data_IF_769424594493
#
_entry.id   IF_769424594493
#
_cell.length_a   1.000
_cell.length_b   1.000
_cell.length_c   1.000
_cell.angle_alpha   90.00
_cell.angle_beta   90.00
_cell.angle_gamma   90.00
#
_symmetry.space_group_name_H-M   'P 1'
#
loop_
_entity.id
_entity.type
_entity.pdbx_description
1 polymer ?
#
# COMPACT_ATOMS: atom_id res chain seq x y z
N UNK A 1 -6.28 -46.09 -13.17
CA UNK A 1 -7.54 -45.92 -13.97
C UNK A 1 -8.42 -45.66 -13.17
N UNK A 2 -8.62 -44.18 -12.42
CA UNK A 2 -9.44 -43.59 -11.72
C UNK A 2 -10.53 -42.88 -12.59
N UNK A 3 -11.58 -43.24 -13.18
CA UNK A 3 -12.41 -41.63 -13.84
C UNK A 3 -12.89 -41.39 -12.53
N UNK A 4 -12.52 -39.66 -13.15
CA UNK A 4 -12.94 -38.97 -12.56
C UNK A 4 -14.06 -37.86 -13.03
N UNK A 5 -15.65 -38.42 -12.75
CA UNK A 5 -16.64 -37.59 -13.93
C UNK A 5 -16.82 -36.80 -13.30
N UNK A 6 -17.46 -35.46 -14.50
CA UNK A 6 -17.70 -34.84 -14.89
C UNK A 6 -18.59 -33.69 -13.70
N UNK A 7 -17.90 -32.37 -13.33
CA UNK A 7 -19.05 -31.39 -12.94
C UNK A 7 -19.87 -30.52 -13.42
N UNK A 8 -20.99 -31.32 -13.39
CA UNK A 8 -22.15 -30.42 -13.93
C UNK A 8 -22.36 -29.00 -13.04
N UNK A 9 -22.24 -28.46 -13.83
CA UNK A 9 -22.84 -26.71 -13.45
C UNK A 9 -24.14 -26.75 -13.19
N UNK A 10 -24.31 -26.09 -11.80
CA UNK A 10 -25.42 -25.60 -10.77
C UNK A 10 -26.39 -25.17 -11.57
N UNK A 11 -27.47 -25.52 -12.08
CA UNK A 11 -28.78 -24.77 -12.98
C UNK A 11 -29.75 -24.91 -11.39
N UNK A 12 -30.15 -23.80 -10.77
CA UNK A 12 -30.74 -24.17 -9.66
C UNK A 12 -32.02 -23.24 -10.55
N UNK A 13 -33.39 -24.00 -10.69
CA UNK A 13 -34.36 -24.00 -11.08
C UNK A 13 -35.28 -24.50 -9.75
N UNK A 14 -36.01 -23.31 -9.27
CA UNK A 14 -37.12 -23.81 -8.31
C UNK A 14 -38.24 -22.60 -8.52
N UNK A 15 -38.92 -22.39 -9.20
CA UNK A 15 -40.12 -22.17 -9.49
C UNK A 15 -41.54 -22.95 -9.03
N UNK A 16 -42.40 -22.41 -7.83
CA UNK A 16 -43.78 -22.24 -7.24
C UNK A 16 -43.60 -23.02 -5.89
N UNK A 17 -43.75 -21.90 -4.63
CA UNK A 17 -45.45 -21.90 -4.84
C UNK A 17 -45.48 -21.76 -3.06
N UNK A 18 -45.42 -19.75 -3.08
CA UNK A 18 -46.85 -19.65 -2.20
C UNK A 18 -46.93 -17.88 -1.83
N UNK A 19 -47.61 -17.36 -2.74
CA UNK A 19 -48.57 -15.67 -3.24
C UNK A 19 -48.92 -15.73 -1.79
N UNK A 20 -48.66 -15.12 -1.03
CA UNK A 20 -49.93 -13.63 0.13
C UNK A 20 -49.32 -12.32 -0.46
N UNK A 21 -49.68 -11.59 -0.76
CA UNK A 21 -49.87 -10.31 -1.07
C UNK A 21 -49.50 -9.36 -0.27
N UNK A 22 -48.50 -8.53 -0.33
CA UNK A 22 -48.26 -7.22 0.19
C UNK A 22 -47.00 -6.65 -1.12
N UNK A 23 -47.89 -5.82 -2.10
CA UNK A 23 -47.10 -5.23 -3.30
C UNK A 23 -46.20 -3.93 -2.77
N UNK A 24 -45.00 -4.35 -2.14
CA UNK A 24 -44.16 -3.00 -2.46
C UNK A 24 -43.31 -3.44 -4.15
N UNK A 25 -43.06 -2.48 -4.57
CA UNK A 25 -42.02 -2.85 -5.94
C UNK A 25 -40.45 -3.56 -4.92
N UNK A 26 -40.08 -4.98 -4.98
CA UNK A 26 -39.14 -5.51 -4.69
C UNK A 26 -38.09 -3.78 -4.49
N UNK A 27 -37.12 -3.58 -3.31
CA UNK A 27 -36.46 -2.88 -3.57
C UNK A 27 -35.18 -2.71 -4.19
N UNK A 28 -34.77 -2.24 -5.35
CA UNK A 28 -34.29 -1.81 -6.50
C UNK A 28 -33.07 -2.17 -6.13
N UNK A 29 -32.53 -3.28 -5.74
CA UNK A 29 -30.99 -3.48 -6.14
C UNK A 29 -30.24 -2.94 -7.50
N UNK A 30 -29.96 -1.49 -7.65
CA UNK A 30 -29.52 -0.93 -8.39
C UNK A 30 -28.43 -1.86 -8.76
N UNK A 31 -28.61 -2.98 -9.54
CA UNK A 31 -27.66 -3.66 -10.28
C UNK A 31 -26.50 -2.87 -10.60
N UNK A 32 -25.44 -2.48 -9.71
CA UNK A 32 -23.89 -1.43 -10.09
C UNK A 32 -23.73 -2.03 -11.87
N UNK A 33 -23.76 -1.71 -12.28
CA UNK A 33 -23.11 -1.99 -14.24
C UNK A 33 -21.62 -2.65 -13.77
N UNK A 34 -21.38 -3.78 -13.50
CA UNK A 34 -19.98 -4.25 -13.60
C UNK A 34 -18.77 -3.51 -14.19
N UNK A 35 -18.62 -2.73 -15.47
CA UNK A 35 -18.03 -2.07 -16.03
C UNK A 35 -17.57 -0.53 -15.08
N UNK A 36 -18.60 -0.08 -14.79
CA UNK A 36 -18.98 0.86 -13.62
C UNK A 36 -17.73 0.49 -12.23
N UNK A 37 -18.23 -0.83 -11.91
CA UNK A 37 -16.95 -1.19 -10.11
C UNK A 37 -15.61 -1.29 -11.10
N UNK A 38 -15.50 -1.55 -12.05
CA UNK A 38 -14.18 -1.70 -12.19
C UNK A 38 -13.18 -0.32 -12.69
N UNK A 39 -14.11 0.82 -13.23
CA UNK A 39 -14.11 1.83 -13.06
C UNK A 39 -13.30 2.40 -11.76
N UNK A 40 -14.65 2.29 -10.63
CA UNK A 40 -14.57 2.98 -9.79
C UNK A 40 -13.31 2.13 -8.69
N UNK A 41 -12.94 0.84 -8.90
CA UNK A 41 -12.18 0.26 -7.97
C UNK A 41 -10.89 1.24 -8.92
N UNK A 42 -10.10 0.86 -9.90
CA UNK A 42 -9.46 1.45 -10.30
C UNK A 42 -8.90 3.02 -9.89
N UNK A 43 -10.23 3.90 -10.02
CA UNK A 43 -9.64 5.27 -9.65
C UNK A 43 -9.53 5.05 -8.70
N UNK A 44 -10.26 4.58 -7.43
CA UNK A 44 -9.64 4.84 -5.76
C UNK A 44 -8.04 3.87 -5.84
N UNK A 45 -7.73 3.05 -6.39
CA UNK A 45 -6.33 2.81 -6.30
C UNK A 45 -5.37 3.71 -6.59
N UNK A 46 -5.76 4.74 -8.17
CA UNK A 46 -5.22 5.38 -8.24
C UNK A 46 -4.98 6.56 -7.56
N UNK A 47 -6.54 6.88 -6.76
CA UNK A 47 -6.73 8.31 -5.72
C UNK A 47 -5.59 7.71 -4.87
N UNK A 48 -5.67 6.64 -4.32
CA UNK A 48 -4.64 6.47 -3.11
C UNK A 48 -3.40 6.47 -3.12
N UNK A 49 -2.64 6.17 -4.54
CA UNK A 49 -1.80 6.10 -5.21
C UNK A 49 -0.99 7.45 -5.13
N UNK A 50 -1.48 8.17 -5.80
CA UNK A 50 -1.64 9.94 -5.58
C UNK A 50 -1.57 10.32 -4.58
N UNK A 51 -2.68 10.42 -3.90
CA UNK A 51 -2.53 10.15 -1.99
C UNK A 51 -1.11 10.34 -1.57
N UNK A 52 -1.18 9.21 -1.36
CA UNK A 52 0.52 8.71 -0.81
C UNK A 52 1.87 9.48 -1.23
N UNK A 53 2.20 9.38 -3.18
CA UNK A 53 3.15 9.87 -3.90
C UNK A 53 2.86 11.40 -2.96
N UNK A 54 1.73 12.18 -3.05
CA UNK A 54 2.21 13.65 -3.10
C UNK A 54 2.59 13.86 -1.63
N UNK A 55 2.06 13.16 -0.75
CA UNK A 55 2.44 13.45 0.83
C UNK A 55 3.17 12.57 1.45
N UNK A 56 4.57 11.45 0.74
CA UNK A 56 5.44 10.83 0.88
C UNK A 56 6.66 10.88 0.10
N UNK A 57 6.53 11.40 -1.09
CA UNK A 57 7.53 11.67 -2.22
C UNK A 57 7.90 12.69 -2.56
N UNK A 58 6.87 14.15 -2.72
CA UNK A 58 7.03 15.27 -3.12
C UNK A 58 7.83 16.38 -1.81
N UNK A 59 7.88 16.04 -0.56
CA UNK A 59 8.03 16.26 0.76
C UNK A 59 9.35 15.99 0.70
N UNK A 60 10.14 14.73 -0.11
CA UNK A 60 11.33 14.70 -0.25
C UNK A 60 12.31 15.40 -1.30
N UNK A 61 11.58 15.26 -2.42
CA UNK A 61 12.06 15.57 -3.88
C UNK A 61 12.21 16.90 -3.72
N UNK A 62 11.15 17.98 -3.30
CA UNK A 62 11.50 19.57 -3.46
C UNK A 62 11.44 19.72 -1.72
N UNK A 63 12.42 19.76 -1.05
CA UNK A 63 12.45 20.80 -0.04
C UNK A 63 12.48 21.43 0.51
N UNK A 64 12.35 22.36 -0.68
CA UNK A 64 12.10 23.94 -0.65
C UNK A 64 10.85 24.77 -0.32
N UNK A 65 9.92 23.83 -0.79
CA UNK A 65 8.52 24.08 -0.59
C UNK A 65 7.80 24.30 0.83
N UNK A 66 8.61 24.28 1.88
CA UNK A 66 8.04 24.32 3.51
C UNK A 66 7.32 25.51 3.48
N UNK A 67 6.35 25.23 3.97
CA UNK A 67 5.48 26.29 4.59
C UNK A 67 5.75 26.87 5.85
N UNK A 68 6.46 25.68 6.62
CA UNK A 68 7.26 26.26 7.70
C UNK A 68 8.80 26.63 7.70
N UNK A 69 9.35 27.03 8.89
CA UNK A 69 10.99 27.48 8.76
C UNK A 69 11.69 26.03 8.57
N UNK A 70 12.95 25.73 8.06
CA UNK A 70 13.53 24.74 7.84
C UNK A 70 13.83 23.70 9.25
N UNK A 71 13.31 24.92 10.40
CA UNK A 71 13.41 23.82 12.09
C UNK A 71 13.24 24.92 12.74
N UNK A 72 12.12 24.94 13.01
CA UNK A 72 10.91 24.53 13.40
C UNK A 72 10.72 23.42 15.07
N UNK A 73 11.15 23.69 16.12
CA UNK A 73 11.63 22.44 16.98
C UNK A 73 10.88 21.29 17.21
N UNK A 74 9.53 21.35 16.66
CA UNK A 74 8.39 20.65 17.04
C UNK A 74 7.63 20.29 15.68
N UNK A 75 8.19 20.49 14.38
CA UNK A 75 6.91 20.00 13.29
C UNK A 75 8.04 20.93 11.91
N UNK A 76 8.28 20.03 11.31
CA UNK A 76 8.75 20.40 9.77
C UNK A 76 7.99 20.47 8.80
N UNK A 77 7.19 21.08 7.64
CA UNK A 77 6.09 20.84 6.53
C UNK A 77 6.58 19.17 6.35
N UNK A 78 7.30 18.54 5.95
CA UNK A 78 7.34 17.15 5.55
C UNK A 78 6.93 16.51 6.90
N UNK A 79 7.25 16.22 7.97
CA UNK A 79 6.22 15.74 9.18
C UNK A 79 5.21 16.07 9.26
N UNK A 80 4.59 16.99 9.06
CA UNK A 80 2.96 17.30 8.93
C UNK A 80 2.45 16.56 7.24
N UNK A 81 2.58 16.79 6.55
CA UNK A 81 2.63 15.52 5.07
C UNK A 81 2.53 14.74 5.73
N UNK A 82 3.53 13.78 6.32
CA UNK A 82 3.75 12.52 6.66
C UNK A 82 2.81 12.36 7.65
N UNK A 83 2.19 12.61 8.31
CA UNK A 83 1.07 12.36 9.50
C UNK A 83 -0.10 12.50 8.78
N UNK A 84 -0.44 13.20 7.67
CA UNK A 84 -1.69 13.53 6.75
C UNK A 84 -1.98 12.21 5.82
N UNK A 85 -0.92 11.59 5.87
CA UNK A 85 -0.86 11.35 4.39
C UNK A 85 -1.82 9.67 5.20
N UNK A 86 -1.91 8.63 6.22
CA UNK A 86 -2.54 7.74 6.44
C UNK A 86 -3.84 8.28 6.48
N UNK A 87 -3.97 9.17 7.01
CA UNK A 87 -5.47 10.34 7.35
C UNK A 87 -6.07 9.94 5.73
N UNK A 88 -5.96 10.41 4.96
CA UNK A 88 -6.88 9.96 3.65
C UNK A 88 -6.44 8.77 2.77
N UNK A 89 -5.04 8.43 2.99
CA UNK A 89 -4.70 6.72 2.58
C UNK A 89 -5.91 5.65 3.14
N UNK A 90 -5.77 5.60 4.44
CA UNK A 90 -6.57 4.47 4.53
C UNK A 90 -8.06 4.56 5.03
N UNK A 91 -8.73 5.53 4.79
CA UNK A 91 -10.27 5.78 4.02
C UNK A 91 -10.19 5.60 2.86
N UNK A 92 -9.27 5.55 1.31
CA UNK A 92 -9.15 5.22 0.17
C UNK A 92 -9.32 3.84 0.17
N UNK A 93 -8.45 3.46 1.28
CA UNK A 93 -8.25 2.32 1.22
C UNK A 93 -9.47 0.75 1.76
N UNK A 94 -9.68 1.70 2.64
CA UNK A 94 -11.05 1.28 3.21
C UNK A 94 -12.25 1.14 2.14
N UNK A 95 -12.48 2.03 1.49
CA UNK A 95 -13.34 2.41 0.40
C UNK A 95 -13.16 1.28 -0.61
N UNK A 96 -11.69 0.88 -1.17
CA UNK A 96 -11.72 -0.09 -1.72
C UNK A 96 -12.00 -1.75 -1.17
N UNK A 97 -11.61 -1.57 -0.14
CA UNK A 97 -12.36 -3.17 0.40
C UNK A 97 -13.61 -2.82 0.79
N UNK A 98 -14.82 -1.60 0.68
CA UNK A 98 -15.97 -2.09 0.96
C UNK A 98 -16.43 -2.23 -0.54
N UNK A 99 -15.73 -1.56 -1.49
CA UNK A 99 -15.68 -2.19 -3.25
C UNK A 99 -15.36 -3.64 -3.77
N UNK A 100 -15.25 -4.78 -3.05
CA UNK A 100 -15.04 -5.54 -3.06
C UNK A 100 -15.96 -6.89 -2.60
N UNK A 101 -15.85 -7.57 -3.08
CA UNK A 101 -16.83 -9.30 -3.19
C UNK A 101 -17.00 -9.79 -1.67
N UNK A 102 -15.94 -9.19 -0.59
CA UNK A 102 -16.30 -9.54 0.93
C UNK A 102 -17.50 -9.66 1.23
N UNK A 103 -18.38 -8.81 0.80
CA UNK A 103 -20.39 -9.15 1.04
C UNK A 103 -20.80 -10.63 0.81
N UNK A 104 -20.11 -10.88 -0.56
CA UNK A 104 -20.72 -12.66 -0.97
C UNK A 104 -19.91 -13.46 -0.44
N UNK A 105 -18.30 -13.35 0.70
CA UNK A 105 -17.70 -14.69 1.47
C UNK A 105 -18.83 -15.38 2.16
N UNK A 106 -18.61 -16.46 2.77
CA UNK A 106 -19.36 -16.81 4.22
C UNK A 106 -18.56 -15.96 5.06
N UNK A 107 -19.41 -15.91 5.78
CA UNK A 107 -19.30 -14.73 7.53
C UNK A 107 -17.92 -14.77 7.78
N UNK A 108 -17.73 -16.11 8.12
CA UNK A 108 -16.25 -16.68 8.61
C UNK A 108 -15.19 -15.85 8.32
N UNK A 109 -15.08 -15.91 6.27
CA UNK A 109 -14.27 -15.89 6.05
C UNK A 109 -14.29 -14.43 5.86
N UNK A 110 -15.39 -13.29 6.03
CA UNK A 110 -15.38 -12.04 5.36
C UNK A 110 -15.00 -11.48 6.87
N UNK A 111 -15.29 -11.90 7.87
CA UNK A 111 -14.94 -11.62 9.51
C UNK A 111 -13.25 -11.51 9.54
N UNK A 112 -12.82 -12.38 8.85
CA UNK A 112 -11.76 -13.09 9.26
C UNK A 112 -10.41 -11.93 8.51
N UNK A 113 -10.99 -11.22 6.98
CA UNK A 113 -10.48 -10.86 6.03
C UNK A 113 -11.07 -9.51 7.05
N UNK A 114 -11.53 -8.78 7.35
CA UNK A 114 -12.20 -7.51 8.08
C UNK A 114 -11.13 -7.45 9.10
N UNK A 115 -11.06 -8.27 10.10
CA UNK A 115 -10.17 -8.25 11.13
C UNK A 115 -8.50 -8.05 10.68
N UNK A 116 -8.28 -8.20 9.83
CA UNK A 116 -6.92 -8.46 9.04
C UNK A 116 -6.36 -7.33 8.61
N UNK A 117 -7.44 -6.57 7.93
CA UNK A 117 -7.36 -5.09 7.39
C UNK A 117 -7.19 -4.30 8.33
N UNK A 118 -8.41 -4.31 9.60
CA UNK A 118 -8.16 -3.50 10.49
C UNK A 118 -7.04 -3.80 11.46
N UNK A 119 -6.43 -4.50 11.84
CA UNK A 119 -5.37 -5.29 12.29
C UNK A 119 -3.99 -4.40 10.98
N UNK A 120 -3.52 -4.51 9.65
CA UNK A 120 -3.23 -4.34 9.35
C UNK A 120 -2.81 -2.57 8.93
N UNK A 121 -4.33 -2.21 8.89
CA UNK A 121 -4.77 -0.11 9.57
C UNK A 121 -4.31 -0.16 10.52
N UNK A 122 -3.97 -0.62 11.67
CA UNK A 122 -3.85 -0.34 12.78
C UNK A 122 -1.75 -0.21 13.01
N UNK A 123 -1.75 -1.00 12.75
CA UNK A 123 0.29 -1.40 12.42
C UNK A 123 0.29 -0.40 11.58
N UNK A 124 0.02 0.36 10.09
CA UNK A 124 0.47 1.32 9.48
C UNK A 124 0.31 2.60 9.91
N UNK A 125 -1.28 2.47 10.85
CA UNK A 125 -1.49 4.11 11.35
C UNK A 125 -0.02 3.86 12.74
N UNK A 126 0.15 3.09 13.34
CA UNK A 126 1.30 3.30 14.49
C UNK A 126 2.47 3.28 13.73
N UNK A 127 2.60 3.01 12.66
CA UNK A 127 4.58 2.90 11.97
C UNK A 127 4.28 4.53 11.88
N UNK A 128 3.18 5.22 11.05
CA UNK A 128 3.10 6.70 10.82
C UNK A 128 3.18 7.66 11.73
N UNK A 129 2.68 7.31 12.95
CA UNK A 129 2.61 8.03 14.36
C UNK A 129 3.82 7.93 14.98
N UNK A 130 4.71 6.75 15.17
CA UNK A 130 5.70 6.57 15.93
C UNK A 130 6.70 7.54 14.73
N UNK A 131 6.48 7.33 13.84
CA UNK A 131 7.36 8.39 12.88
C UNK A 131 7.87 9.46 12.99
N UNK A 132 5.94 9.97 12.97
CA UNK A 132 5.82 11.44 13.36
C UNK A 132 6.58 11.58 14.75
N UNK A 133 5.69 11.16 15.76
CA UNK A 133 6.20 11.29 16.64
C UNK A 133 7.64 11.23 17.00
N UNK A 134 8.84 10.46 16.55
CA UNK A 134 10.48 9.96 16.74
C UNK A 134 11.11 11.63 15.46
N UNK A 135 10.09 12.08 15.14
CA UNK A 135 10.58 13.33 14.40
C UNK A 135 10.44 14.84 15.14
N UNK A 136 9.36 14.74 15.95
CA UNK A 136 9.40 15.54 16.73
C UNK A 136 10.16 16.27 17.78
N UNK A 137 10.46 14.84 18.50
CA UNK A 137 11.49 14.42 19.98
C UNK A 137 12.63 14.73 19.19
N UNK A 138 13.15 14.16 17.74
CA UNK A 138 14.10 14.50 17.55
C UNK A 138 14.87 15.75 17.71
N UNK A 139 13.85 16.48 16.42
CA UNK A 139 14.22 17.96 16.53
C UNK A 139 14.29 18.64 18.00
N UNK A 140 13.81 18.40 18.60
CA UNK A 140 13.70 19.21 20.32
C UNK A 140 14.83 19.09 20.65
N UNK A 141 15.68 17.99 20.34
CA UNK A 141 16.95 17.05 21.34
C UNK A 141 18.10 17.60 20.17
N UNK A 142 17.88 17.95 19.44
CA UNK A 142 18.95 18.74 17.99
C UNK A 142 18.89 19.98 18.09
N UNK A 143 18.21 20.75 18.32
CA UNK A 143 18.06 22.13 18.61
C UNK A 143 18.39 22.46 20.16
N UNK A 144 18.06 21.42 20.97
CA UNK A 144 18.57 21.67 22.50
C UNK A 144 20.35 21.27 22.87
N UNK A 145 20.68 20.41 21.50
CA UNK A 145 22.24 20.59 21.42
C UNK A 145 22.47 21.30 20.73
N UNK A 146 22.31 22.18 20.02
CA UNK A 146 22.60 22.84 19.30
C UNK A 146 23.23 24.31 19.84
N UNK A 147 21.98 24.55 21.11
CA UNK A 147 22.05 25.88 21.96
C UNK A 147 22.97 25.95 22.26
N UNK A 148 23.94 24.63 23.25
CA UNK A 148 24.71 24.28 23.82
C UNK A 148 25.49 23.73 23.52
N UNK A 149 26.89 23.57 22.83
CA UNK A 149 27.37 22.16 22.48
C UNK A 149 28.25 22.37 23.55
N UNK A 150 28.81 22.70 24.30
CA UNK A 150 29.53 22.04 25.88
C UNK A 150 28.83 22.07 27.26
N UNK A 151 27.32 21.74 27.18
CA UNK A 151 26.50 21.43 28.01
C UNK A 151 27.01 20.36 28.80
N UNK A 152 27.13 19.96 29.70
CA UNK A 152 27.56 18.73 30.68
C UNK A 152 26.20 17.27 29.84
N UNK A 153 25.63 17.87 29.79
CA UNK A 153 24.15 17.21 29.06
C UNK A 153 24.17 16.54 27.43
N UNK A 154 25.29 17.42 26.55
CA UNK A 154 25.50 17.04 25.51
C UNK A 154 25.58 16.44 24.72
N UNK A 155 26.51 15.59 25.48
CA UNK A 155 26.80 13.84 24.88
C UNK A 155 25.43 13.20 25.09
N UNK A 156 24.28 13.29 26.49
CA UNK A 156 23.09 12.60 26.39
C UNK A 156 22.32 13.10 25.36
N UNK A 157 22.26 14.45 24.91
CA UNK A 157 21.38 14.80 23.63
C UNK A 157 21.61 14.09 22.29
N UNK A 158 22.67 14.26 22.22
CA UNK A 158 23.71 13.37 20.87
C UNK A 158 22.76 12.23 20.51
N UNK A 159 23.49 11.28 22.06
CA UNK A 159 23.00 9.93 21.74
C UNK A 159 21.39 9.55 22.05
N UNK A 160 20.72 10.79 22.15
CA UNK A 160 19.22 10.79 22.48
C UNK A 160 18.86 11.37 21.18
N UNK A 161 18.96 11.93 20.39
CA UNK A 161 18.87 12.19 18.91
C UNK A 161 19.14 10.93 18.08
N UNK A 162 20.19 9.99 18.27
CA UNK A 162 20.54 9.54 17.52
C UNK A 162 20.21 8.18 18.07
N UNK A 163 20.07 7.53 18.90
CA UNK A 163 18.86 6.78 19.51
C UNK A 163 17.38 6.52 18.92
N UNK A 164 16.58 7.96 18.92
CA UNK A 164 15.67 8.25 18.23
C UNK A 164 15.40 8.40 16.86
N UNK A 165 16.17 8.87 15.88
CA UNK A 165 16.50 8.88 14.72
C UNK A 165 16.31 7.61 14.18
N UNK A 166 17.25 6.78 14.68
CA UNK A 166 18.05 5.20 13.94
C UNK A 166 17.27 4.17 14.92
N UNK A 167 16.48 4.50 15.85
CA UNK A 167 15.38 2.70 16.48
C UNK A 167 14.33 3.65 16.05
N UNK A 168 13.56 4.50 16.67
CA UNK A 168 12.19 4.77 16.50
C UNK A 168 11.79 5.18 15.07
N UNK A 169 12.40 6.02 14.26
CA UNK A 169 12.45 6.81 13.35
C UNK A 169 12.22 5.40 12.29
N UNK A 170 13.89 5.09 12.35
CA UNK A 170 14.31 4.30 10.94
C UNK A 170 13.35 2.69 11.10
N UNK A 171 14.26 1.93 12.28
CA UNK A 171 13.86 0.48 12.78
C UNK A 171 12.34 -0.04 13.27
N UNK A 172 12.02 0.93 13.72
CA UNK A 172 10.75 0.64 14.20
C UNK A 172 9.31 1.19 13.38
N UNK A 173 9.51 2.80 13.35
CA UNK A 173 8.28 3.24 12.63
C UNK A 173 8.50 2.88 11.18
N UNK A 174 9.45 2.82 10.57
CA UNK A 174 9.21 2.98 9.10
C UNK A 174 8.92 1.24 8.81
N UNK A 175 9.72 0.37 9.37
CA UNK A 175 9.07 -0.89 9.18
C UNK A 175 7.62 -1.08 9.37
N UNK A 176 7.45 -0.77 10.77
CA UNK A 176 5.63 -0.87 10.83
C UNK A 176 5.18 -0.39 10.06
N UNK A 177 5.50 0.69 9.39
CA UNK A 177 4.85 1.72 8.26
C UNK A 177 4.32 0.82 6.58
N UNK A 178 5.60 0.18 6.75
CA UNK A 178 6.02 -0.54 5.52
C UNK A 178 5.03 -1.51 5.40
N UNK A 179 5.32 -2.59 6.60
CA UNK A 179 4.48 -3.56 6.67
C UNK A 179 3.17 -3.69 6.94
N UNK A 180 2.53 -2.68 7.49
CA UNK A 180 1.20 -2.74 7.31
C UNK A 180 0.51 -2.01 5.72
N UNK A 181 1.15 -1.00 4.89
CA UNK A 181 0.57 -1.20 3.92
C UNK A 181 0.92 -2.42 2.79
N UNK A 182 2.30 -3.48 3.20
CA UNK A 182 2.12 -4.59 2.31
C UNK A 182 0.88 -5.61 2.67
N UNK A 183 0.65 -5.33 4.17
CA UNK A 183 -0.82 -6.54 4.73
C UNK A 183 -1.72 -6.00 4.13
N UNK A 184 -2.24 -4.19 4.41
CA UNK A 184 -3.18 -4.13 3.56
C UNK A 184 -3.59 -4.78 1.94
N UNK A 185 -2.47 -4.29 1.83
CA UNK A 185 -2.41 -4.68 0.01
C UNK A 185 -2.84 -5.97 -0.20
N UNK A 186 -2.11 -6.77 0.77
CA UNK A 186 -2.58 -8.44 1.01
C UNK A 186 -4.03 -8.85 1.41
N UNK A 187 -4.38 -7.99 1.77
CA UNK A 187 -6.11 -8.14 2.24
C UNK A 187 -6.97 -7.74 0.74
N UNK A 188 -6.41 -6.54 0.35
CA UNK A 188 -6.83 -6.44 -0.80
C UNK A 188 -6.93 -7.44 -2.26
N UNK A 189 -5.62 -7.86 -1.95
CA UNK A 189 -5.34 -9.21 -3.46
C UNK A 189 -6.26 -10.47 -3.08
N UNK A 190 -6.51 -10.71 -1.47
CA UNK A 190 -6.95 -11.69 -1.12
C UNK A 190 -8.57 -11.59 -1.52
N UNK A 191 -9.28 -10.19 -0.82
CA UNK A 191 -10.46 -10.09 -1.41
C UNK A 191 -11.22 -9.74 -2.94
N UNK A 192 -10.17 -9.68 -3.19
CA UNK A 192 -10.38 -9.47 -5.05
C UNK A 192 -9.70 -11.02 -5.56
N UNK A 193 -9.68 -12.16 -4.94
CA UNK A 193 -8.81 -13.26 -5.59
C UNK A 193 -9.47 -13.55 -6.69
N UNK A 194 -10.76 -13.45 -6.84
CA UNK A 194 -12.02 -14.53 -7.69
C UNK A 194 -12.33 -13.50 -8.57
N UNK A 195 -12.47 -11.99 -8.29
CA UNK A 195 -12.91 -10.56 -8.75
C UNK A 195 -12.56 -10.74 -10.27
N UNK A 196 -13.24 -11.12 -11.49
CA UNK A 196 -13.21 -11.24 -12.79
C UNK A 196 -14.22 -9.82 -13.24
N UNK A 197 -14.22 -9.08 -14.16
CA UNK A 197 -15.57 -8.21 -14.62
C UNK A 197 -16.06 -9.14 -15.72
N UNK A 198 -17.44 -8.92 -15.47
CA UNK A 198 -18.53 -9.92 -16.47
C UNK A 198 -18.20 -9.52 -17.61
N UNK A 199 -17.72 -8.54 -18.32
CA UNK A 199 -17.44 -8.09 -19.48
C UNK A 199 -16.04 -8.11 -19.53
N UNK A 200 -15.80 -7.97 -20.99
CA UNK A 200 -14.14 -7.48 -21.49
C UNK A 200 -13.94 -6.12 -21.12
N UNK A 201 -12.70 -5.48 -20.49
CA UNK A 201 -12.50 -3.80 -20.08
C UNK A 201 -12.18 -3.72 -21.24
N UNK A 202 -12.66 -2.33 -21.02
CA UNK A 202 -12.27 -1.50 -22.35
C UNK A 202 -11.18 -0.54 -22.34
N UNK A 203 -10.62 0.32 -23.15
CA UNK A 203 -8.92 0.87 -23.21
C UNK A 203 -8.54 1.90 -22.06
N UNK A 204 -9.99 2.52 -21.47
CA UNK A 204 -10.08 3.53 -20.78
C UNK A 204 -9.49 2.80 -19.08
N UNK A 205 -10.34 1.55 -18.99
CA UNK A 205 -10.16 0.47 -17.44
C UNK A 205 -8.66 0.02 -17.81
N UNK A 206 -8.16 -0.32 -18.68
CA UNK A 206 -6.84 -1.04 -19.21
C UNK A 206 -5.81 0.42 -18.90
N UNK A 207 -5.64 1.65 -19.64
CA UNK A 207 -5.01 2.40 -18.97
C UNK A 207 -5.08 3.17 -17.58
N UNK A 208 -6.68 3.38 -16.97
CA UNK A 208 -6.48 3.47 -15.27
C UNK A 208 -5.81 2.14 -14.80
N UNK A 209 -5.76 0.93 -15.15
CA UNK A 209 -5.24 -0.25 -14.22
C UNK A 209 -3.89 0.06 -14.57
N UNK A 210 -2.90 -0.02 -15.28
CA UNK A 210 -1.49 0.11 -15.99
C UNK A 210 -1.36 2.05 -15.01
N UNK A 211 -2.10 3.02 -15.26
CA UNK A 211 -1.52 4.16 -14.22
C UNK A 211 -1.32 3.68 -12.81
N UNK A 212 -2.96 3.31 -12.46
CA UNK A 212 -2.47 2.74 -11.16
C UNK A 212 -1.24 1.72 -10.67
N UNK A 213 -1.36 1.08 -11.55
CA UNK A 213 -0.08 0.33 -11.50
C UNK A 213 1.61 0.79 -11.19
N UNK A 214 1.77 1.74 -12.24
CA UNK A 214 2.86 2.50 -12.80
C UNK A 214 3.26 3.36 -10.73
N UNK A 215 2.19 4.00 -10.57
CA UNK A 215 1.97 5.11 -9.25
C UNK A 215 2.34 3.99 -8.10
N UNK A 216 1.58 2.72 -8.44
CA UNK A 216 2.31 2.13 -6.73
C UNK A 216 3.72 1.83 -7.17
N UNK A 217 3.62 1.17 -7.94
CA UNK A 217 5.29 1.00 -8.23
C UNK A 217 6.08 1.86 -7.74
N UNK A 218 6.02 3.35 -8.33
CA UNK A 218 6.95 4.62 -7.63
C UNK A 218 6.80 4.45 -5.97
N UNK A 219 5.38 4.31 -5.67
CA UNK A 219 5.79 4.05 -3.86
C UNK A 219 6.29 2.97 -3.19
N UNK A 220 6.17 2.00 -4.08
CA UNK A 220 7.19 1.20 -3.29
C UNK A 220 8.90 0.97 -3.67
N UNK A 221 9.24 2.12 -5.09
CA UNK A 221 10.58 2.15 -5.11
C UNK A 221 10.83 3.51 -4.69
N UNK A 222 10.25 4.47 -4.57
CA UNK A 222 10.39 5.33 -2.92
C UNK A 222 10.90 5.23 -2.28
N UNK A 223 9.57 3.86 -1.20
CA UNK A 223 9.85 3.35 0.18
C UNK A 223 11.23 2.53 -0.09
N UNK A 224 11.81 2.07 -1.26
CA UNK A 224 12.88 1.28 -1.10
C UNK A 224 14.04 2.23 -1.58
N UNK A 225 14.25 2.95 -2.17
CA UNK A 225 15.17 3.77 -1.96
C UNK A 225 15.29 4.94 -0.73
N UNK A 226 14.42 5.20 -0.30
CA UNK A 226 14.70 5.57 0.77
C UNK A 226 14.89 5.62 2.35
N UNK A 227 15.14 4.17 2.31
CA UNK A 227 15.07 3.26 3.59
C UNK A 227 15.86 2.54 3.75
N UNK A 228 16.68 2.57 5.23
CA UNK A 228 17.41 1.72 5.26
C UNK A 228 17.18 0.43 5.21
N UNK A 229 18.42 -0.50 4.13
CA UNK A 229 17.97 -1.93 3.82
C UNK A 229 16.64 -1.82 3.12
N UNK A 230 15.87 -0.74 2.36
CA UNK A 230 14.76 -0.82 1.99
C UNK A 230 14.62 -1.65 0.50
N UNK A 231 15.81 -1.27 0.02
CA UNK A 231 15.70 -2.04 -1.33
C UNK A 231 16.12 -3.29 -1.33
N UNK A 232 16.70 -4.11 -0.38
CA UNK A 232 16.33 -5.61 -0.03
C UNK A 232 14.90 -6.58 0.51
N UNK A 233 14.70 -5.12 1.29
CA UNK A 233 12.99 -5.48 1.48
C UNK A 233 11.88 -5.42 0.67
N UNK A 234 12.34 -4.61 -0.26
CA UNK A 234 11.50 -4.48 -1.55
C UNK A 234 12.10 -5.74 -2.49
N UNK A 235 12.94 -6.00 -2.46
CA UNK A 235 13.04 -7.20 -3.22
C UNK A 235 13.19 -8.87 -2.91
N UNK A 236 12.63 -8.49 -1.71
CA UNK A 236 11.73 -9.90 -0.79
C UNK A 236 10.70 -9.98 -1.51
N UNK A 237 9.91 -8.91 -0.90
CA UNK A 237 8.68 -8.76 -1.41
C UNK A 237 8.07 -8.92 -3.02
N UNK A 238 8.78 -8.50 -3.38
CA UNK A 238 8.88 -8.64 -5.25
C UNK A 238 8.91 -9.86 -5.43
N UNK A 239 9.43 -10.33 -5.22
CA UNK A 239 10.12 -12.00 -5.54
C UNK A 239 9.34 -12.78 -4.84
N UNK A 240 8.55 -12.84 -3.54
CA UNK A 240 8.80 -13.31 -2.50
C UNK A 240 6.76 -13.28 -3.04
N UNK A 241 6.35 -12.56 -2.85
CA UNK A 241 5.04 -11.81 -3.10
C UNK A 241 4.22 -11.61 -4.50
N UNK A 242 5.24 -10.94 -5.02
CA UNK A 242 4.85 -10.38 -6.89
C UNK A 242 5.08 -11.68 -7.29
N UNK A 243 6.06 -11.91 -7.56
CA UNK A 243 6.54 -13.31 -8.76
C UNK A 243 6.11 -14.64 -7.86
N UNK A 244 5.99 -15.07 -6.85
CA UNK A 244 6.00 -16.77 -6.15
C UNK A 244 4.67 -16.30 -6.17
N UNK A 245 3.74 -15.69 -5.62
CA UNK A 245 2.41 -15.45 -5.01
C UNK A 245 1.50 -15.47 -6.05
N UNK A 246 1.82 -13.81 -6.83
CA UNK A 246 0.83 -13.47 -7.38
C UNK A 246 0.99 -14.14 -8.59
N UNK A 247 2.34 -14.16 -9.01
CA UNK A 247 2.81 -14.36 -10.41
C UNK A 247 2.52 -15.78 -10.77
N UNK A 248 2.73 -16.96 -9.96
CA UNK A 248 2.18 -18.09 -9.76
C UNK A 248 0.40 -18.36 -9.89
N UNK A 249 0.12 -17.28 -9.10
CA UNK A 249 -1.67 -17.17 -9.44
C UNK A 249 -1.89 -17.46 -10.35
N UNK A 250 -1.63 -16.04 -11.23
CA UNK A 250 -1.80 -15.67 -12.94
C UNK A 250 -1.37 -16.90 -13.76
N UNK A 251 -0.40 -17.40 -13.83
CA UNK A 251 0.32 -18.41 -14.75
C UNK A 251 -0.34 -19.38 -14.23
N UNK A 252 -1.07 -20.01 -13.22
CA UNK A 252 -2.17 -20.62 -13.14
C UNK A 252 -3.34 -20.71 -13.77
N UNK A 253 -3.80 -20.13 -13.70
CA UNK A 253 -5.07 -19.13 -14.24
C UNK A 253 -4.68 -19.00 -15.99
N UNK A 254 -3.62 -18.94 -16.70
CA UNK A 254 -3.70 -18.70 -17.87
C UNK A 254 -3.93 -16.90 -18.39
N UNK A 255 -3.51 -16.24 -16.92
CA UNK A 255 -4.33 -15.11 -17.05
C UNK A 255 -3.09 -13.69 -16.60
N UNK A 256 -1.73 -14.01 -17.11
CA UNK A 256 -0.74 -12.99 -17.11
C UNK A 256 -0.76 -11.96 -18.25
N UNK A 257 -0.58 -12.28 -19.27
CA UNK A 257 -1.40 -11.26 -20.60
C UNK A 257 -2.35 -10.83 -20.53
N UNK A 258 -3.40 -11.63 -20.33
CA UNK A 258 -4.67 -10.85 -20.38
C UNK A 258 -5.39 -9.99 -19.60
N UNK A 259 -5.00 -8.94 -20.13
CA UNK A 259 -4.93 -7.39 -19.30
C UNK A 259 -6.46 -7.31 -18.96
N UNK A 260 -6.37 -7.32 -18.08
CA UNK A 260 -8.17 -6.46 -17.27
C UNK A 260 -8.76 -8.02 -17.05
N UNK A 261 -8.40 -8.86 -17.11
CA UNK A 261 -9.24 -10.21 -16.48
C UNK A 261 -9.35 -10.18 -15.71
N UNK A 262 -8.20 -9.99 -14.73
CA UNK A 262 -7.89 -9.91 -12.96
C UNK A 262 -7.71 -8.54 -12.32
N UNK A 263 -8.71 -7.38 -12.87
CA UNK A 263 -7.97 -6.34 -12.71
C UNK A 263 -6.93 -5.61 -11.22
N UNK A 264 -7.71 -6.14 -10.04
CA UNK A 264 -6.82 -5.94 -8.92
C UNK A 264 -5.50 -6.42 -8.77
N UNK A 265 -5.61 -8.29 -9.24
CA UNK A 265 -4.41 -9.13 -9.13
C UNK A 265 -3.31 -8.48 -10.08
N UNK A 266 -3.45 -8.51 -11.06
CA UNK A 266 -2.90 -7.54 -12.41
C UNK A 266 -2.36 -6.17 -12.07
N UNK A 267 -2.94 -5.46 -11.24
CA UNK A 267 -2.38 -4.08 -10.70
C UNK A 267 -1.49 -4.52 -9.96
N UNK A 268 -1.56 -5.15 -9.06
CA UNK A 268 -0.51 -5.75 -7.95
C UNK A 268 0.63 -6.39 -8.54
N UNK A 269 0.63 -7.21 -9.15
CA UNK A 269 1.51 -8.05 -10.10
C UNK A 269 2.24 -7.12 -10.90
N UNK A 270 1.91 -6.21 -12.17
CA UNK A 270 2.04 -5.36 -12.69
C UNK A 270 3.02 -4.03 -11.78
N UNK A 271 2.36 -3.97 -10.92
CA UNK A 271 3.48 -3.07 -9.98
C UNK A 271 4.45 -3.17 -9.43
N UNK A 272 4.43 -4.51 -8.75
CA UNK A 272 6.10 -5.66 -8.48
C UNK A 272 6.60 -5.44 -10.01
N UNK A 273 6.26 -5.50 -10.98
CA UNK A 273 7.35 -5.96 -12.10
C UNK A 273 8.25 -4.65 -12.24
N UNK A 274 7.41 -3.64 -12.61
CA UNK A 274 7.65 -2.14 -12.82
C UNK A 274 8.48 -1.60 -11.64
N UNK A 275 8.10 -1.38 -10.48
CA UNK A 275 9.21 -1.56 -8.59
C UNK A 275 10.26 -2.70 -9.12
N UNK A 276 10.37 -3.81 -9.74
CA UNK A 276 11.49 -4.46 -9.54
C UNK A 276 12.75 -3.71 -10.84
N UNK A 277 11.91 -3.54 -12.17
CA UNK A 277 12.75 -2.87 -13.19
C UNK A 277 13.06 -1.44 -12.05
N UNK A 278 12.81 -0.33 -11.77
CA UNK A 278 13.20 0.73 -10.70
C UNK A 278 14.23 0.32 -10.04
N UNK A 279 14.02 -0.53 -8.71
CA UNK A 279 15.01 -0.89 -7.87
C UNK A 279 16.41 -1.42 -8.26
N UNK A 280 16.48 -2.21 -9.71
CA UNK A 280 17.20 -2.94 -10.15
C UNK A 280 18.17 -1.48 -10.86
N UNK A 281 17.83 -1.12 -11.49
CA UNK A 281 18.18 0.39 -11.93
C UNK A 281 18.87 1.61 -10.79
N UNK A 282 17.94 1.64 -9.81
CA UNK A 282 18.62 2.16 -8.53
C UNK A 282 20.21 1.50 -7.73
N UNK A 283 20.13 0.14 -7.97
CA UNK A 283 21.00 -0.46 -7.74
C UNK A 283 22.38 -0.62 -8.27
N UNK A 284 21.89 -0.46 -9.73
CA UNK A 284 23.10 -0.29 -10.94
C UNK A 284 23.69 1.17 -10.49
N UNK A 285 22.83 2.48 -10.66
CA UNK A 285 22.99 3.37 -10.30
C UNK A 285 24.20 4.03 -9.02
N UNK A 286 24.04 3.17 -8.03
CA UNK A 286 24.67 3.50 -6.55
C UNK A 286 25.72 2.03 -6.36
N UNK A 287 26.05 1.42 -7.52
CA UNK A 287 27.17 0.82 -7.90
C UNK A 287 26.97 -0.77 -6.71
N UNK A 288 25.73 -1.06 -5.98
CA UNK A 288 25.33 -2.46 -5.09
C UNK A 288 24.19 -2.19 -4.40
N UNK A 289 23.74 -2.35 -3.55
CA UNK A 289 23.37 -2.59 -2.04
C UNK A 289 23.72 -1.56 -1.34
N UNK A 290 24.20 -0.01 -1.54
CA UNK A 290 24.38 0.94 -0.77
C UNK A 290 23.05 0.81 0.60
N UNK A 291 23.60 1.05 1.60
CA UNK A 291 22.67 1.89 2.43
C UNK A 291 22.63 3.49 2.55
N UNK A 292 21.47 3.89 2.68
CA UNK A 292 21.90 5.39 2.88
C UNK A 292 22.19 6.15 3.78
N UNK A 293 22.51 5.29 5.06
CA UNK A 293 23.42 5.62 6.03
C UNK A 293 24.82 5.58 5.55
N UNK A 294 25.22 4.85 4.37
CA UNK A 294 26.62 5.03 4.36
C UNK A 294 26.45 5.90 2.79
N UNK A 295 25.90 6.12 1.91
CA UNK A 295 25.91 7.16 0.80
C UNK A 295 25.93 8.69 1.09
N UNK A 296 25.24 8.60 2.78
CA UNK A 296 25.15 10.00 2.41
C UNK A 296 26.48 10.85 3.48
N UNK A 297 27.60 10.29 3.25
CA UNK A 297 28.39 11.10 3.65
C UNK A 297 28.92 10.21 5.31
N UNK A 298 29.06 9.75 5.37
CA UNK A 298 29.84 9.46 7.31
C UNK A 298 30.83 10.40 7.08
N UNK A 299 31.11 11.49 7.21
CA UNK A 299 32.14 12.70 7.90
C UNK A 299 31.80 12.00 9.60
N UNK A 300 33.13 11.30 10.37
CA UNK A 300 33.23 11.58 11.85
C UNK A 300 33.30 13.44 11.77
#
# INVERSE_FOLDING_TARGET
MYSMTDRQPYTGSQAGLLSTAAGGPPPSSTVRNPQSRTTTIMTLFLCANIWTLVLTVIPVIAPGASLYAPHPGWYTTNDVLRLLEPIGTLPLQLAILLESPIVHMPRRNAAWLWMAWALAAAVYQQGAGLHSGANMFKHVVEDAAMLDPDAPDAVLLRDGYAWMRTTWEHYVAHYLYAAGAVLVSFTHAYAYRDYQPTRPVGAAQKALLLCAAVLYALVIASVAVEFPKGTVVALLLIVIYGWAVLGTFLVRRKQVLSIGTRPVIQYFFYSYCVAFIIVLGWMIHVKGISNRVESSGGHD
#
